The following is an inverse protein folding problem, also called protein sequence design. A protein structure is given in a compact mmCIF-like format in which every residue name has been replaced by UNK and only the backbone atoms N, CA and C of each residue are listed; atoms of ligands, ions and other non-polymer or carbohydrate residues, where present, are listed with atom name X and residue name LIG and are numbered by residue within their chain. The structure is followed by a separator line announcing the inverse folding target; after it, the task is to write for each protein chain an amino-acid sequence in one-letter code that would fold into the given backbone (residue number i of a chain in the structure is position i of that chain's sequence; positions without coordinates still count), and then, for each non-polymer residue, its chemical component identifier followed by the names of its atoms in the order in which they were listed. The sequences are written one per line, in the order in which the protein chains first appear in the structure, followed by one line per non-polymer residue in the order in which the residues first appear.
data_IF_505060912170
#
_entry.id   IF_505060912170
#
_cell.length_a   1.000
_cell.length_b   1.000
_cell.length_c   1.000
_cell.angle_alpha   90.00
_cell.angle_beta   90.00
_cell.angle_gamma   90.00
#
_symmetry.space_group_name_H-M   'P 1'
#
loop_
_entity.id
_entity.type
_entity.pdbx_description
1 polymer ?
#
# COMPACT_ATOMS: atom_id res chain seq x y z
N UNK A 1 -22.44 9.14 2.85
CA UNK A 1 -21.69 8.38 1.61
C UNK A 1 -19.82 8.79 1.45
N UNK A 2 -19.20 7.51 1.50
CA UNK A 2 -17.72 7.89 1.64
C UNK A 2 -16.98 8.53 0.77
N UNK A 3 -16.69 9.43 0.76
CA UNK A 3 -15.85 10.57 -0.54
C UNK A 3 -14.45 9.71 -1.10
N UNK A 4 -14.00 9.04 0.15
CA UNK A 4 -12.58 8.24 -0.26
C UNK A 4 -12.50 7.31 -0.07
N UNK A 5 -12.14 6.20 -0.32
CA UNK A 5 -11.79 4.97 0.68
C UNK A 5 -10.92 4.87 1.10
N UNK A 6 -10.30 4.39 2.04
CA UNK A 6 -8.84 4.00 2.40
C UNK A 6 -8.71 2.13 2.03
N UNK A 7 -7.64 1.84 1.83
CA UNK A 7 -7.92 0.60 1.19
C UNK A 7 -6.10 0.01 2.03
N UNK A 8 -6.12 -0.79 3.07
CA UNK A 8 -5.03 -1.38 3.72
C UNK A 8 -4.45 -2.58 2.65
N UNK A 9 -3.66 -3.43 2.15
CA UNK A 9 -3.10 -4.40 2.24
C UNK A 9 -2.22 -4.95 2.78
N UNK A 10 -2.47 -6.08 3.23
CA UNK A 10 -2.65 -6.61 4.45
C UNK A 10 -1.75 -8.23 3.78
N UNK A 11 -0.81 -9.04 4.35
CA UNK A 11 -0.42 -10.44 3.91
C UNK A 11 0.63 -10.60 4.34
N UNK A 12 1.39 -11.68 4.38
CA UNK A 12 2.55 -12.28 4.61
C UNK A 12 3.80 -11.44 3.56
N UNK A 13 4.93 -11.67 3.66
CA UNK A 13 6.02 -11.27 3.08
C UNK A 13 5.96 -12.30 1.73
N UNK A 14 5.64 -11.72 0.66
CA UNK A 14 6.05 -12.30 -0.92
C UNK A 14 4.71 -12.46 -1.40
N UNK A 15 3.33 -12.24 -0.25
CA UNK A 15 1.90 -12.13 -0.91
C UNK A 15 1.75 -11.35 -2.39
N UNK A 16 2.78 -10.13 -2.64
CA UNK A 16 2.37 -9.62 -3.77
C UNK A 16 1.96 -7.78 -3.32
N UNK A 17 1.58 -7.24 -2.49
CA UNK A 17 0.95 -6.65 -1.64
C UNK A 17 1.45 -4.88 -2.47
N UNK A 18 2.58 -4.96 -2.62
CA UNK A 18 3.63 -3.59 -3.24
C UNK A 18 3.14 -3.87 -4.88
N UNK A 19 3.12 -5.39 -5.12
CA UNK A 19 2.78 -5.77 -6.94
C UNK A 19 1.36 -5.25 -7.20
N UNK A 20 0.43 -5.53 -6.43
CA UNK A 20 -0.50 -5.38 -6.60
C UNK A 20 -0.92 -3.71 -6.44
N UNK A 21 -0.77 -3.26 -5.57
CA UNK A 21 -0.35 -1.23 -6.06
C UNK A 21 -0.01 -1.08 -7.44
N UNK A 22 1.54 -1.71 -7.84
CA UNK A 22 2.10 -1.24 -9.10
C UNK A 22 0.93 -1.29 -10.37
N UNK A 23 0.52 -2.58 -10.18
CA UNK A 23 -0.37 -2.88 -11.18
C UNK A 23 -1.92 -2.17 -11.06
N UNK A 24 -2.80 -1.35 -10.02
CA UNK A 24 -3.71 -0.94 -9.96
C UNK A 24 -3.10 0.43 -10.45
N UNK A 25 -2.30 1.03 -10.17
CA UNK A 25 -1.49 2.36 -9.99
C UNK A 25 -0.73 2.26 -11.79
N UNK A 26 -0.60 1.24 -12.63
CA UNK A 26 -0.02 1.43 -13.77
C UNK A 26 -1.78 1.30 -14.82
N UNK A 27 -2.88 0.51 -14.25
CA UNK A 27 -4.43 0.84 -15.12
C UNK A 27 -4.72 2.16 -14.84
N UNK A 28 -4.53 2.86 -13.94
CA UNK A 28 -5.10 3.90 -13.82
C UNK A 28 -4.94 5.20 -14.77
N UNK A 29 -3.16 4.78 -14.65
CA UNK A 29 -2.16 6.21 -15.23
C UNK A 29 -2.23 5.24 -16.66
N UNK A 30 -2.89 4.73 -17.17
CA UNK A 30 -2.51 4.15 -18.91
C UNK A 30 -1.26 3.32 -19.62
N UNK A 31 -0.20 3.68 -18.51
CA UNK A 31 1.50 3.09 -18.45
C UNK A 31 1.41 2.34 -17.72
N UNK A 32 2.78 1.58 -17.90
CA UNK A 32 3.57 0.64 -16.88
C UNK A 32 4.50 1.56 -15.62
N UNK A 33 3.95 1.60 -14.36
CA UNK A 33 4.55 2.54 -13.25
C UNK A 33 4.42 1.53 -12.24
N UNK A 34 6.22 1.85 -12.05
CA UNK A 34 6.78 1.09 -10.32
C UNK A 34 7.01 2.06 -9.50
N UNK A 35 5.89 2.28 -8.44
CA UNK A 35 6.29 3.50 -7.36
C UNK A 35 6.50 2.68 -5.71
N UNK A 36 5.93 1.45 -5.81
CA UNK A 36 6.67 0.84 -4.74
C UNK A 36 7.55 -0.29 -4.92
N UNK A 37 8.30 -0.79 -4.12
CA UNK A 37 9.23 -1.53 -4.28
C UNK A 37 8.96 -2.97 -3.84
N UNK A 38 8.99 -3.66 -5.20
CA UNK A 38 8.60 -4.60 -5.89
C UNK A 38 9.67 -6.48 -5.89
N UNK A 39 9.71 -7.02 -5.54
CA UNK A 39 10.88 -7.99 -5.64
C UNK A 39 10.62 -9.37 -4.75
N UNK A 40 11.21 -10.78 -4.61
CA UNK A 40 11.66 -11.66 -4.01
C UNK A 40 12.41 -11.35 -2.93
N UNK A 41 12.45 -11.82 -1.32
CA UNK A 41 13.54 -11.74 -0.77
C UNK A 41 12.72 -12.60 0.40
N UNK A 42 13.82 -12.78 1.30
CA UNK A 42 13.76 -14.04 2.56
C UNK A 42 12.87 -12.59 3.59
N UNK A 43 12.95 -11.59 3.46
CA UNK A 43 12.24 -10.68 4.38
C UNK A 43 11.45 -9.25 3.51
N UNK A 44 10.59 -8.53 4.36
CA UNK A 44 9.88 -7.28 3.91
C UNK A 44 10.95 -6.44 3.22
N UNK A 45 10.54 -6.27 2.00
CA UNK A 45 11.10 -5.22 1.17
C UNK A 45 10.53 -3.56 1.15
N UNK A 46 9.50 -4.16 1.71
CA UNK A 46 8.49 -2.55 2.18
C UNK A 46 8.94 -2.81 3.67
N UNK A 47 9.27 -1.57 3.90
CA UNK A 47 10.13 -1.56 5.44
C UNK A 47 9.29 -0.57 5.81
N UNK A 48 8.40 0.26 5.50
CA UNK A 48 7.85 1.38 5.82
C UNK A 48 6.13 1.22 5.48
N UNK A 49 5.03 1.52 6.16
CA UNK A 49 3.99 2.08 5.41
C UNK A 49 3.95 3.32 4.52
N UNK A 50 2.61 3.05 3.63
CA UNK A 50 3.17 3.69 2.73
C UNK A 50 1.75 4.09 2.12
N UNK A 51 1.13 5.06 1.98
CA UNK A 51 0.03 5.87 1.62
C UNK A 51 0.19 6.76 -0.16
N UNK A 52 -0.75 5.50 -0.92
CA UNK A 52 -0.31 6.04 -2.25
C UNK A 52 -2.12 6.78 -2.93
N UNK A 53 -1.54 7.91 -3.20
CA UNK A 53 -2.68 8.59 -4.05
C UNK A 53 -2.46 8.18 -5.48
N UNK A 54 -3.51 7.88 -5.89
CA UNK A 54 -3.17 7.61 -7.49
C UNK A 54 -3.78 8.80 -8.38
N UNK A 55 -2.73 8.70 -9.03
CA UNK A 55 -2.94 10.17 -10.27
C UNK A 55 -2.92 9.62 -11.80
N UNK A 56 -4.65 9.76 -11.90
CA UNK A 56 -4.36 8.97 -13.28
C UNK A 56 -4.22 9.82 -14.33
N UNK A 57 -4.39 8.67 -15.89
CA UNK A 57 -4.01 9.45 -16.63
C UNK A 57 -5.36 10.58 -17.55
N UNK A 58 -5.18 11.00 -18.44
CA UNK A 58 -6.44 11.29 -19.29
C UNK A 58 -7.60 10.53 -19.33
N UNK A 59 -8.62 10.82 -19.21
CA UNK A 59 -10.35 9.99 -19.23
C UNK A 59 -10.89 10.11 -18.41
N UNK A 60 -9.78 10.07 -16.59
CA UNK A 60 -10.18 9.29 -15.86
C UNK A 60 -10.00 10.75 -14.65
N UNK A 61 -11.48 11.08 -13.99
CA UNK A 61 -11.20 12.64 -13.54
C UNK A 61 -11.45 12.56 -11.86
N UNK A 62 -11.53 11.47 -11.51
CA UNK A 62 -11.18 10.69 -9.93
C UNK A 62 -10.97 9.77 -9.62
N UNK A 63 -10.29 9.58 -9.29
CA UNK A 63 -10.05 7.79 -7.83
C UNK A 63 -10.67 8.19 -6.45
N UNK A 64 -11.79 6.98 -6.19
CA UNK A 64 -12.60 7.50 -4.91
C UNK A 64 -11.95 6.48 -4.14
N UNK A 65 -10.52 6.01 -3.69
CA UNK A 65 -9.58 5.57 -2.79
C UNK A 65 -8.50 6.06 -2.87
N UNK A 66 -7.50 5.61 -1.75
CA UNK A 66 -5.58 5.62 -1.38
C UNK A 66 -5.77 3.98 -1.27
N UNK A 67 -4.53 3.63 -1.72
CA UNK A 67 -4.00 1.98 -1.58
C UNK A 67 -2.75 2.12 -0.34
N UNK A 68 -3.22 1.62 0.70
CA UNK A 68 -2.33 1.94 1.95
C UNK A 68 -1.12 0.39 1.39
N UNK A 69 -0.08 0.33 1.50
CA UNK A 69 0.75 -0.62 0.94
C UNK A 69 1.30 -0.91 2.69
N UNK A 70 1.70 -2.03 3.15
CA UNK A 70 2.33 -2.33 3.90
C UNK A 70 3.93 -3.16 3.97
N UNK A 71 4.24 -3.33 5.13
CA UNK A 71 5.59 -4.47 5.61
C UNK A 71 4.67 -5.72 5.39
N UNK A 72 5.49 -6.92 5.51
CA UNK A 72 4.74 -8.16 5.65
C UNK A 72 4.59 -8.40 7.18
N UNK A 73 3.20 -9.00 7.34
CA UNK A 73 2.96 -9.71 8.62
C UNK A 73 4.15 -10.84 8.62
N UNK A 74 5.16 -10.32 9.58
CA UNK A 74 6.53 -11.61 9.66
C UNK A 74 6.55 -12.12 11.19
N UNK A 75 7.06 -12.92 11.30
CA UNK A 75 7.33 -13.53 13.08
C UNK A 75 8.89 -12.76 13.31
N UNK A 76 8.45 -12.43 14.63
CA UNK A 76 9.08 -11.60 15.65
C UNK A 76 8.69 -10.12 15.71
N UNK A 77 9.16 -10.17 17.07
CA UNK A 77 9.29 -8.80 18.06
C UNK A 77 9.51 -7.83 17.11
N UNK A 78 8.68 -6.60 16.93
CA UNK A 78 8.44 -5.38 15.97
C UNK A 78 9.17 -5.33 14.77
N UNK A 79 9.04 -7.04 14.24
CA UNK A 79 9.07 -7.22 12.31
C UNK A 79 7.85 -7.26 11.75
N UNK A 80 7.94 -5.77 10.98
CA UNK A 80 6.69 -6.28 9.98
C UNK A 80 5.47 -5.27 10.34
N UNK A 81 4.24 -5.25 9.84
CA UNK A 81 3.03 -4.62 10.39
C UNK A 81 2.96 -4.58 11.66
N UNK A 82 2.32 -4.30 12.51
CA UNK A 82 2.18 -4.69 13.99
C UNK A 82 -0.09 -4.51 13.31
N UNK A 83 -0.78 -5.51 14.25
CA UNK A 83 -2.27 -5.81 13.73
C UNK A 83 -3.26 -4.23 14.52
N UNK A 84 -2.33 -4.10 15.95
CA UNK A 84 -2.46 -2.90 16.38
C UNK A 84 -2.78 -1.81 15.50
N UNK A 85 -1.44 -1.47 14.73
CA UNK A 85 -1.60 -0.44 14.03
C UNK A 85 -2.91 -0.46 12.74
N UNK A 86 -3.95 -1.12 12.86
CA UNK A 86 -4.69 -1.64 11.42
C UNK A 86 -5.52 -0.17 11.63
N UNK A 87 -6.07 -0.14 12.48
CA UNK A 87 -7.19 0.49 13.11
C UNK A 87 -6.89 1.94 13.16
N UNK A 88 -5.66 2.29 13.54
CA UNK A 88 -5.16 3.66 13.11
C UNK A 88 -4.41 3.87 11.52
N UNK A 89 -4.02 3.34 10.99
CA UNK A 89 -3.83 3.14 9.90
C UNK A 89 -4.84 3.41 8.92
N UNK A 90 -6.09 3.03 8.72
CA UNK A 90 -7.71 2.99 8.02
C UNK A 90 -8.31 4.43 8.83
N UNK A 91 -7.97 4.92 9.70
CA UNK A 91 -8.42 5.59 10.47
C UNK A 91 -7.82 6.99 9.72
N UNK A 92 -6.77 6.78 9.23
CA UNK A 92 -5.91 7.99 9.22
C UNK A 92 -4.89 8.93 10.19
N UNK A 93 -4.56 8.28 10.71
CA UNK A 93 -3.83 8.59 11.93
C UNK A 93 -2.17 7.96 12.21
N UNK A 94 -1.91 7.34 11.24
CA UNK A 94 -0.80 7.11 10.81
C UNK A 94 0.13 7.64 9.43
N UNK A 95 1.06 8.54 9.45
CA UNK A 95 1.57 9.41 8.70
C UNK A 95 2.13 8.29 7.57
N UNK A 96 2.54 8.75 6.31
CA UNK A 96 2.83 7.85 5.14
C UNK A 96 4.64 8.27 5.47
N UNK A 97 5.25 6.64 5.32
CA UNK A 97 6.45 6.60 5.93
C UNK A 97 6.58 6.01 7.22
N UNK A 98 5.60 6.11 7.94
CA UNK A 98 5.99 5.69 9.60
C UNK A 98 6.34 3.92 8.97
N UNK A 99 7.57 3.28 10.26
CA UNK A 99 8.52 3.00 10.37
C UNK A 99 7.96 1.58 11.22
#
# INVERSE_FOLDING_TARGET
SVKLARILLVGPVGAGKSSFYNSINSVFKGYVSMQANTGTAGTSLTTQFRTYYIKPGSGVSHVPFTLCDSMGLEEGLSTGLDVDDFASILKGHIQDRYQ
#
